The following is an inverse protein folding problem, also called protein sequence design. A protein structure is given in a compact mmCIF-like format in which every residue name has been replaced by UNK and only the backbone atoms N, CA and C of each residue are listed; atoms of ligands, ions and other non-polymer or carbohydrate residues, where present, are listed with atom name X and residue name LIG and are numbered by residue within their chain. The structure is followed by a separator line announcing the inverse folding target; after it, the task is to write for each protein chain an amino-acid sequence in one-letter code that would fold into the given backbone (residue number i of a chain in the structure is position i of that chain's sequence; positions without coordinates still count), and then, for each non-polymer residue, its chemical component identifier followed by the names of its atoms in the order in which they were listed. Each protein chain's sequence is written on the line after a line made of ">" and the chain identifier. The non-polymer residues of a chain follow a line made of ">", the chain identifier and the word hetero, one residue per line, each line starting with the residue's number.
data_IF_325787886911
#
_entry.id   IF_325787886911
#
_cell.length_a   1.000
_cell.length_b   1.000
_cell.length_c   1.000
_cell.angle_alpha   90.00
_cell.angle_beta   90.00
_cell.angle_gamma   90.00
#
_symmetry.space_group_name_H-M   'P 1'
#
loop_
_entity.id
_entity.type
_entity.pdbx_description
1 polymer ?
#
# COMPACT_ATOMS: atom_id res chain seq x y z
N UNK A 1 -3.31 -17.84 -2.64
CA UNK A 1 -3.05 -16.65 -2.64
C UNK A 1 -4.11 -15.19 -2.29
N UNK A 2 -4.81 -14.91 -3.47
CA UNK A 2 -6.03 -14.36 -3.36
C UNK A 2 -6.35 -14.16 -1.87
N UNK A 3 -7.02 -15.17 -0.89
CA UNK A 3 -7.79 -15.50 0.69
C UNK A 3 -7.07 -15.43 1.73
N UNK A 4 -5.69 -15.59 1.23
CA UNK A 4 -4.53 -14.81 1.89
C UNK A 4 -4.16 -13.78 2.41
N UNK A 5 -4.23 -12.83 1.32
CA UNK A 5 -4.41 -11.36 0.91
C UNK A 5 -5.87 -10.55 1.92
N UNK A 6 -7.09 -11.33 1.66
CA UNK A 6 -8.28 -10.70 1.70
C UNK A 6 -8.41 -11.07 3.09
N UNK A 7 -7.77 -12.43 4.18
CA UNK A 7 -7.52 -12.65 5.02
C UNK A 7 -7.17 -11.67 5.98
N UNK A 8 -5.97 -10.99 5.84
CA UNK A 8 -4.75 -10.06 6.78
C UNK A 8 -4.60 -9.18 6.08
N UNK A 9 -6.06 -8.55 5.41
CA UNK A 9 -5.34 -7.25 4.74
C UNK A 9 -5.53 -5.63 5.80
N UNK A 10 -5.48 -5.07 5.60
CA UNK A 10 -4.81 -3.76 6.52
C UNK A 10 -5.26 -4.19 8.25
N UNK A 11 -3.87 -5.26 7.90
CA UNK A 11 -3.66 -5.74 9.69
C UNK A 11 -4.78 -6.18 10.35
N UNK A 12 -5.86 -7.19 9.58
CA UNK A 12 -6.88 -7.66 10.30
C UNK A 12 -6.60 -8.87 10.95
N UNK A 13 -5.30 -8.95 11.66
CA UNK A 13 -5.23 -10.23 12.66
C UNK A 13 -4.80 -9.35 13.82
N UNK A 14 -5.21 -8.59 13.76
CA UNK A 14 -5.21 -7.38 15.27
C UNK A 14 -6.55 -7.35 15.40
N UNK A 15 -7.53 -7.29 14.65
CA UNK A 15 -9.04 -7.14 14.79
C UNK A 15 -9.66 -8.61 15.25
N UNK A 16 -9.09 -9.72 14.84
CA UNK A 16 -8.78 -10.97 14.88
C UNK A 16 -8.73 -11.36 16.46
N UNK A 17 -7.47 -10.67 16.73
CA UNK A 17 -6.93 -10.49 18.37
C UNK A 17 -7.87 -10.00 19.45
N UNK A 18 -8.37 -8.88 19.08
CA UNK A 18 -9.90 -8.43 19.92
C UNK A 18 -10.86 -9.23 19.92
N UNK A 19 -10.99 -10.00 18.66
CA UNK A 19 -12.18 -10.95 18.59
C UNK A 19 -11.96 -12.34 19.27
N UNK A 20 -10.63 -12.56 19.84
CA UNK A 20 -10.06 -14.10 20.00
C UNK A 20 -10.32 -14.91 18.87
N UNK A 21 -10.32 -14.13 17.56
CA UNK A 21 -9.72 -15.37 16.43
C UNK A 21 -8.41 -15.35 16.12
N UNK A 22 -7.79 -14.73 16.12
CA UNK A 22 -6.26 -14.84 15.90
C UNK A 22 -5.66 -16.05 15.58
N UNK A 23 -5.97 -17.34 16.38
CA UNK A 23 -5.53 -18.13 16.82
C UNK A 23 -6.05 -18.99 15.35
N UNK A 24 -7.52 -18.86 15.08
CA UNK A 24 -8.24 -19.74 14.28
C UNK A 24 -8.15 -19.23 12.93
N UNK A 25 -7.72 -17.70 12.59
CA UNK A 25 -7.34 -17.04 11.32
C UNK A 25 -5.38 -17.23 10.66
N UNK A 26 -5.08 -17.68 11.83
CA UNK A 26 -3.57 -18.20 11.79
C UNK A 26 -3.44 -19.32 11.07
N UNK A 27 -4.28 -20.30 11.22
CA UNK A 27 -4.39 -21.93 11.16
C UNK A 27 -5.02 -21.93 10.18
N UNK A 28 -5.64 -21.64 9.12
CA UNK A 28 -6.46 -21.31 8.38
C UNK A 28 -5.78 -20.57 7.34
N UNK A 29 -5.52 -19.20 7.65
CA UNK A 29 -4.79 -18.73 6.42
C UNK A 29 -3.82 -18.50 6.62
N UNK A 30 -2.33 -18.95 6.26
CA UNK A 30 -1.03 -18.69 6.02
C UNK A 30 -0.94 -16.68 5.54
N UNK A 31 -0.39 -15.79 6.34
CA UNK A 31 -0.05 -14.93 5.82
C UNK A 31 0.64 -15.08 4.13
N UNK A 32 0.04 -13.60 3.63
CA UNK A 32 0.38 -13.08 2.19
C UNK A 32 2.05 -12.53 2.36
N UNK A 33 2.97 -12.96 1.11
CA UNK A 33 4.08 -12.06 1.28
C UNK A 33 3.81 -10.66 1.49
N UNK A 34 4.60 -10.57 2.36
CA UNK A 34 4.67 -9.11 2.94
C UNK A 34 4.29 -7.63 2.02
N UNK A 35 5.30 -7.89 0.86
CA UNK A 35 5.26 -6.57 -0.34
C UNK A 35 3.61 -6.39 -0.98
N UNK A 36 3.01 -7.79 -0.97
CA UNK A 36 1.79 -7.81 -1.01
C UNK A 36 0.81 -7.33 -0.21
N UNK A 37 0.83 -7.64 0.96
CA UNK A 37 0.31 -7.00 2.17
C UNK A 37 0.12 -5.47 2.19
N UNK A 38 1.51 -5.04 2.58
CA UNK A 38 1.54 -3.56 2.55
C UNK A 38 1.34 -2.95 1.38
N UNK A 39 1.49 -3.11 -0.32
CA UNK A 39 0.43 -2.72 -1.38
C UNK A 39 -1.23 -2.40 -1.17
N UNK A 40 -1.61 -4.02 -0.86
CA UNK A 40 -3.19 -4.18 -0.58
C UNK A 40 -3.47 -2.77 0.41
N UNK A 41 -2.54 -2.70 2.15
CA UNK A 41 -2.59 -1.94 2.76
C UNK A 41 -2.91 -0.50 2.61
N UNK A 42 -1.55 -0.32 1.28
CA UNK A 42 -1.39 0.64 0.87
C UNK A 42 -3.00 1.28 0.41
N UNK A 43 -3.17 0.58 -0.90
CA UNK A 43 -4.66 1.02 -1.59
C UNK A 43 -5.49 0.98 -0.44
N UNK A 44 -6.16 0.66 0.43
CA UNK A 44 -6.70 0.36 1.54
C UNK A 44 -7.02 1.54 2.49
N UNK A 45 -6.17 1.89 2.61
CA UNK A 45 -5.94 2.92 3.91
C UNK A 45 -5.48 3.99 2.95
N UNK A 46 -5.09 4.59 1.95
CA UNK A 46 -4.82 6.03 0.88
C UNK A 46 -6.10 5.88 0.32
N UNK A 47 -7.45 5.19 -0.08
CA UNK A 47 -8.39 5.48 -0.57
C UNK A 47 -9.71 5.90 0.40
N UNK A 48 -10.81 6.50 -0.11
CA UNK A 48 -11.68 6.61 0.82
C UNK A 48 -12.93 5.73 0.19
N UNK A 49 -13.95 5.85 0.80
CA UNK A 49 -15.40 4.86 0.92
C UNK A 49 -15.67 5.01 -0.51
N UNK A 50 -15.41 6.41 -1.35
CA UNK A 50 -16.08 6.95 -2.59
C UNK A 50 -14.99 6.99 -3.57
N UNK A 51 -13.94 6.27 -3.11
CA UNK A 51 -12.69 5.93 -4.25
C UNK A 51 -12.02 7.11 -4.38
N UNK A 52 -11.70 7.87 -4.19
CA UNK A 52 -10.59 9.11 -3.73
C UNK A 52 -9.28 9.12 -3.32
N UNK A 53 -8.22 9.16 -3.30
CA UNK A 53 -6.91 9.28 -2.72
C UNK A 53 -6.91 10.19 -1.56
N UNK A 54 -6.98 9.52 -0.70
CA UNK A 54 -6.95 10.09 0.84
C UNK A 54 -5.37 10.32 1.25
N UNK A 55 -4.76 11.06 2.37
CA UNK A 55 -3.90 10.67 3.31
C UNK A 55 -4.12 9.64 4.08
N UNK A 56 -3.35 8.90 4.68
CA UNK A 56 -3.71 7.57 5.66
C UNK A 56 -4.07 8.36 7.04
N UNK A 57 -4.17 9.49 7.33
CA UNK A 57 -4.11 9.82 8.68
C UNK A 57 -5.60 10.57 8.36
N UNK A 58 -6.16 10.83 7.24
CA UNK A 58 -7.08 11.40 6.82
C UNK A 58 -8.76 9.98 7.02
N UNK A 59 -7.63 8.86 6.49
CA UNK A 59 -8.68 7.19 6.18
C UNK A 59 -8.64 7.08 7.56
N UNK A 60 -7.77 7.07 8.55
CA UNK A 60 -7.92 6.87 10.02
C UNK A 60 -8.44 7.40 10.56
N UNK A 61 -8.80 8.98 10.54
CA UNK A 61 -9.61 9.58 11.54
C UNK A 61 -11.18 9.25 10.90
N UNK A 62 -11.55 8.81 9.45
CA UNK A 62 -13.06 8.81 9.23
C UNK A 62 -13.10 7.07 9.84
N UNK A 63 -12.64 6.44 10.20
CA UNK A 63 -12.54 4.60 10.67
C UNK A 63 -12.91 5.21 12.30
N UNK A 64 -12.07 6.30 12.71
CA UNK A 64 -12.85 6.41 14.18
C UNK A 64 -14.11 7.41 14.04
N UNK A 65 -13.96 8.02 13.39
CA UNK A 65 -15.55 9.10 13.09
C UNK A 65 -16.58 8.15 12.77
N UNK A 66 -16.74 7.16 12.46
CA UNK A 66 -17.50 6.04 11.53
C UNK A 66 -18.07 5.16 13.01
N UNK A 67 -17.06 4.88 13.54
CA UNK A 67 -17.21 3.77 14.37
C UNK A 67 -17.50 4.22 15.93
N UNK A 68 -16.87 5.49 16.31
CA UNK A 68 -16.69 5.88 17.82
C UNK A 68 -15.33 4.89 18.56
N UNK A 69 -14.96 5.81 19.33
CA UNK A 69 -13.61 5.46 20.32
C UNK A 69 -14.19 4.17 20.76
N UNK A 70 -15.13 3.95 21.27
CA UNK A 70 -15.49 2.88 21.99
C UNK A 70 -15.82 1.28 21.39
N UNK A 71 -15.86 1.67 20.12
CA UNK A 71 -16.07 0.42 18.84
C UNK A 71 -14.49 -0.62 18.79
N UNK A 72 -15.25 -2.04 18.25
CA UNK A 72 -13.81 -2.79 18.46
C UNK A 72 -12.86 -2.22 17.49
N UNK A 73 -13.92 -1.81 16.12
CA UNK A 73 -12.78 -1.94 14.74
C UNK A 73 -11.82 -0.25 15.17
N UNK A 74 -12.68 0.73 16.23
CA UNK A 74 -11.80 1.82 16.13
C UNK A 74 -10.55 1.32 17.49
N UNK A 75 -10.32 0.57 18.36
CA UNK A 75 -9.78 -0.22 19.43
C UNK A 75 -8.58 -0.73 18.11
N UNK A 76 -9.00 -1.38 17.53
CA UNK A 76 -8.35 -2.01 16.35
C UNK A 76 -7.23 -1.28 15.50
N UNK A 77 -7.59 -0.60 14.87
CA UNK A 77 -7.12 0.72 13.64
C UNK A 77 -6.27 1.06 14.68
N UNK A 78 -6.63 1.72 16.14
CA UNK A 78 -5.55 2.56 16.75
C UNK A 78 -4.61 1.33 17.35
N UNK A 79 -4.79 -0.01 17.63
CA UNK A 79 -3.37 -0.81 18.10
C UNK A 79 -2.85 -1.04 16.32
N UNK A 80 -3.21 -1.24 15.26
CA UNK A 80 -2.55 -1.67 13.84
C UNK A 80 -2.23 -0.48 13.32
N UNK A 81 -2.24 0.86 13.83
CA UNK A 81 -2.28 2.28 13.38
C UNK A 81 -0.24 2.21 13.07
N UNK A 82 0.14 1.91 13.79
CA UNK A 82 1.86 2.02 13.50
C UNK A 82 2.42 0.82 12.43
N UNK A 83 1.67 -0.19 11.98
CA UNK A 83 1.66 -1.42 11.54
C UNK A 83 1.26 -0.70 9.79
N UNK A 84 0.39 0.24 9.59
CA UNK A 84 -0.14 0.41 8.44
C UNK A 84 0.16 1.55 8.09
N UNK A 85 0.67 2.43 8.80
CA UNK A 85 1.76 3.78 8.50
C UNK A 85 3.32 3.30 7.96
N UNK A 86 3.18 1.86 8.89
CA UNK A 86 4.67 1.75 7.96
C UNK A 86 4.74 0.74 6.89
N UNK A 87 3.85 0.53 6.42
CA UNK A 87 3.43 -0.27 5.27
C UNK A 87 2.93 1.03 3.85
N UNK A 88 2.44 2.11 4.34
CA UNK A 88 2.33 3.15 3.56
C UNK A 88 3.64 3.69 3.12
N UNK A 89 4.70 4.15 4.00
CA UNK A 89 5.58 4.35 4.12
C UNK A 89 6.91 3.38 3.07
N UNK A 90 6.72 2.26 3.22
CA UNK A 90 7.24 1.41 2.91
C UNK A 90 7.24 1.14 1.14
N UNK A 91 5.94 1.22 0.25
CA UNK A 91 5.21 1.28 -1.10
C UNK A 91 5.43 2.81 -1.17
N UNK A 92 5.48 3.80 -0.48
CA UNK A 92 5.93 4.92 -0.96
C UNK A 92 7.84 5.27 -1.46
N UNK A 93 8.68 4.45 -0.89
CA UNK A 93 9.44 4.71 -0.56
C UNK A 93 9.99 3.74 -2.14
N UNK A 94 9.25 2.75 -1.79
CA UNK A 94 9.36 1.66 -3.44
C UNK A 94 9.30 2.50 -4.80
N UNK A 95 7.88 3.06 -4.33
CA UNK A 95 7.90 3.76 -5.82
C UNK A 95 8.05 4.80 -6.11
N UNK A 96 8.91 5.76 -5.22
CA UNK A 96 10.06 6.52 -5.61
C UNK A 96 11.20 5.92 -5.51
N UNK A 97 12.21 5.14 -5.37
CA UNK A 97 13.09 4.36 -6.26
C UNK A 97 12.86 4.22 -7.51
N UNK A 98 11.28 3.52 -7.88
CA UNK A 98 11.62 2.95 -8.92
C UNK A 98 10.91 4.48 -9.97
N UNK A 99 10.60 5.48 -9.47
CA UNK A 99 10.68 6.72 -10.51
C UNK A 99 12.03 6.92 -10.78
N UNK A 100 12.72 6.97 -9.72
CA UNK A 100 14.05 7.59 -9.94
C UNK A 100 14.95 6.58 -11.11
N UNK A 101 14.75 5.45 -10.61
CA UNK A 101 15.46 4.65 -11.74
C UNK A 101 14.68 4.08 -13.65
N UNK A 102 13.59 4.81 -13.00
CA UNK A 102 12.88 5.04 -14.45
C UNK A 102 13.53 5.83 -15.23
N UNK A 103 13.86 7.04 -14.33
CA UNK A 103 14.62 8.54 -15.09
C UNK A 103 15.72 8.00 -15.58
N UNK A 104 16.81 7.39 -14.44
CA UNK A 104 17.72 7.14 -15.38
C UNK A 104 18.47 6.48 -16.38
N UNK A 105 17.47 5.76 -16.88
CA UNK A 105 17.20 4.57 -18.13
C UNK A 105 16.62 5.47 -19.17
N UNK A 106 15.64 6.32 -19.26
CA UNK A 106 15.36 7.10 -19.92
C UNK A 106 16.32 8.22 -20.21
N UNK A 107 17.12 8.72 -19.16
CA UNK A 107 18.19 9.78 -19.68
C UNK A 107 19.72 8.76 -20.21
N UNK A 108 19.65 7.79 -20.08
CA UNK A 108 20.40 7.13 -20.59
C UNK A 108 20.14 6.74 -22.15
N UNK A 109 18.90 6.44 -22.62
CA UNK A 109 18.64 6.01 -23.56
C UNK A 109 18.60 7.06 -24.48
N UNK A 110 17.92 8.22 -24.45
CA UNK A 110 18.53 9.74 -24.66
C UNK A 110 19.78 10.35 -25.02
N UNK A 111 20.25 9.74 -24.44
CA UNK A 111 22.10 10.09 -24.69
C UNK A 111 22.73 9.30 -25.63
N UNK A 112 22.25 8.32 -25.96
CA UNK A 112 22.96 6.87 -26.89
C UNK A 112 21.98 6.72 -28.35
N UNK A 113 20.85 7.47 -28.08
CA UNK A 113 20.12 7.98 -29.37
C UNK A 113 21.34 8.91 -30.41
N UNK A 114 21.77 8.50 -31.34
CA UNK A 114 22.81 8.79 -32.47
C UNK A 114 22.41 9.88 -32.87
N UNK A 115 22.86 11.35 -32.95
CA UNK A 115 22.07 12.83 -33.56
C UNK A 115 21.55 12.41 -35.17
N UNK A 116 20.42 12.55 -35.06
CA UNK A 116 19.39 12.10 -36.53
C UNK A 116 20.29 13.61 -37.21
N UNK A 117 20.97 12.86 -38.01
CA UNK A 117 21.95 13.81 -39.28
C UNK A 117 20.62 13.90 -40.50
N UNK A 118 20.07 14.92 -40.25
CA UNK A 118 19.17 15.65 -41.64
C UNK A 118 19.80 16.06 -42.73
N UNK A 119 20.94 15.84 -42.83
CA UNK A 119 21.91 16.36 -43.96
C UNK A 119 21.89 14.70 -45.33
N UNK A 120 21.81 13.78 -44.56
CA UNK A 120 21.55 12.77 -45.36
C UNK A 120 20.25 12.65 -46.19
N UNK A 121 19.37 13.51 -46.12
CA UNK A 121 18.06 13.45 -46.77
C UNK A 121 17.80 14.77 -47.77
N UNK A 122 18.43 15.10 -47.93
CA UNK A 122 18.70 16.48 -48.98
C UNK A 122 19.63 15.89 -50.29
N UNK A 123 19.34 15.15 -50.94
CA UNK A 123 20.04 14.66 -52.66
C UNK A 123 19.55 14.15 -53.07
#
# INVERSE_FOLDING_TARGET
>A
MLCRLVAHHSCAIVEAGERGLAKVLGLEFEPAPQELSDALTYCDMTTSPDGELVPVERRLAEIHDRYGPGHLVSRSIQLATPMILLAVQQVNDKAARSAELCKSEVGTMLRETVPFDIARWTR
#
